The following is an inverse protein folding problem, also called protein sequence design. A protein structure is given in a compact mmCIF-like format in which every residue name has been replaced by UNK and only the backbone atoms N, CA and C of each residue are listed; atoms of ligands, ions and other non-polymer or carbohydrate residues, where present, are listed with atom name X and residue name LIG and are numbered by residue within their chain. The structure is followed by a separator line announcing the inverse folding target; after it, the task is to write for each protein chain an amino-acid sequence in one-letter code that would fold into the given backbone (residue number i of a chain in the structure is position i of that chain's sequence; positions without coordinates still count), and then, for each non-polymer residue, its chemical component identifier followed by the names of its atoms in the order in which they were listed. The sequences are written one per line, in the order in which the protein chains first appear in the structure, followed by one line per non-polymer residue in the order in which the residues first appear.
data_IF_691777865471
#
_entry.id   IF_691777865471
#
_cell.length_a   1.000
_cell.length_b   1.000
_cell.length_c   1.000
_cell.angle_alpha   90.00
_cell.angle_beta   90.00
_cell.angle_gamma   90.00
#
_symmetry.space_group_name_H-M   'P 1'
#
loop_
_entity.id
_entity.type
_entity.pdbx_description
1 polymer ?
#
# COMPACT_ATOMS: atom_id res chain seq x y z
N UNK A 1 -11.52 36.18 -2.37
CA UNK A 1 -10.31 36.86 -2.55
C UNK A 1 -9.99 36.47 -3.72
N UNK A 2 -9.90 36.93 -4.86
CA UNK A 2 -9.39 36.60 -6.50
C UNK A 2 -8.06 36.66 -6.43
N UNK A 3 -7.43 35.53 -6.76
CA UNK A 3 -5.61 35.61 -7.33
C UNK A 3 -5.56 36.08 -8.44
N UNK A 4 -4.87 37.21 -8.80
CA UNK A 4 -4.51 37.81 -10.36
C UNK A 4 -2.90 37.28 -10.36
N UNK A 5 -2.63 36.93 -11.83
CA UNK A 5 -1.74 36.49 -11.88
C UNK A 5 -1.50 34.65 -12.57
N UNK A 6 -2.72 34.01 -13.35
CA UNK A 6 -2.21 33.16 -14.31
C UNK A 6 -2.08 34.18 -15.63
N UNK A 7 -0.54 34.29 -15.78
CA UNK A 7 -0.26 35.18 -17.21
C UNK A 7 0.87 34.45 -17.75
N UNK A 8 1.43 33.93 -18.68
CA UNK A 8 2.25 34.34 -19.59
C UNK A 8 3.81 32.49 -19.56
N UNK A 9 3.34 32.11 -19.27
CA UNK A 9 4.08 31.00 -19.72
C UNK A 9 3.62 30.04 -19.73
N UNK A 10 3.40 29.43 -20.54
CA UNK A 10 2.71 27.77 -21.36
C UNK A 10 3.28 27.23 -20.65
N UNK A 11 3.49 26.31 -19.50
CA UNK A 11 3.84 24.91 -19.17
C UNK A 11 3.44 24.82 -18.07
N UNK A 12 1.96 24.39 -17.80
CA UNK A 12 1.72 23.63 -16.70
C UNK A 12 2.21 22.31 -16.68
N UNK A 13 3.48 21.99 -15.96
CA UNK A 13 3.72 20.75 -15.30
C UNK A 13 2.94 19.88 -14.81
N UNK A 14 2.50 18.28 -15.28
CA UNK A 14 1.74 17.96 -14.18
C UNK A 14 2.61 17.71 -13.00
N UNK A 15 1.71 17.78 -11.89
CA UNK A 15 2.59 17.52 -10.34
C UNK A 15 2.06 15.99 -10.26
N UNK A 16 3.25 15.00 -10.81
CA UNK A 16 2.62 13.02 -10.18
C UNK A 16 3.59 13.23 -8.99
N UNK A 17 2.52 12.24 -8.57
CA UNK A 17 3.19 11.57 -7.30
C UNK A 17 3.48 10.45 -7.70
N UNK A 18 4.98 10.43 -7.09
CA UNK A 18 5.98 8.86 -7.66
C UNK A 18 5.89 8.40 -6.39
N UNK A 19 5.32 7.38 -6.78
CA UNK A 19 4.99 6.32 -5.45
C UNK A 19 6.18 5.19 -5.76
N UNK A 20 7.08 4.74 -4.37
CA UNK A 20 7.89 3.67 -4.45
C UNK A 20 7.82 3.05 -3.33
N UNK A 21 8.17 2.24 -3.87
CA UNK A 21 7.89 0.21 -2.91
C UNK A 21 9.35 -0.14 -1.99
N UNK A 22 9.53 -0.51 -0.50
CA UNK A 22 10.48 -0.85 -0.37
C UNK A 22 10.26 -2.30 0.61
N UNK A 23 10.54 -3.38 0.51
CA UNK A 23 10.77 -4.83 0.54
C UNK A 23 11.64 -4.33 2.32
N UNK A 24 10.92 -4.74 3.50
CA UNK A 24 12.00 -5.05 4.27
C UNK A 24 12.10 -6.25 4.75
N UNK A 25 13.18 -7.26 4.91
CA UNK A 25 13.22 -8.71 4.92
C UNK A 25 14.51 -8.90 5.96
N UNK A 26 15.31 -7.60 6.19
CA UNK A 26 15.88 -8.29 7.34
C UNK A 26 15.65 -8.19 9.02
N UNK A 27 14.11 -8.00 9.25
CA UNK A 27 13.59 -7.91 10.51
C UNK A 27 11.98 -8.11 10.10
N UNK A 28 11.67 -9.41 10.84
CA UNK A 28 10.42 -9.44 10.80
C UNK A 28 9.14 -9.09 12.23
N UNK A 29 8.28 -8.24 12.02
CA UNK A 29 7.55 -7.91 13.04
C UNK A 29 6.40 -7.80 12.78
N UNK A 30 5.70 -7.62 13.92
CA UNK A 30 4.04 -7.59 14.12
C UNK A 30 2.94 -6.53 13.29
N UNK A 31 2.17 -6.53 12.45
CA UNK A 31 1.22 -5.47 12.08
C UNK A 31 1.83 -4.40 12.42
N UNK A 32 1.31 -3.60 13.57
CA UNK A 32 1.08 -2.43 14.10
C UNK A 32 2.98 -1.66 14.86
N UNK A 33 4.01 -2.63 15.01
CA UNK A 33 5.20 -2.46 14.89
C UNK A 33 6.01 -2.38 13.49
N UNK A 34 5.86 -2.84 12.73
CA UNK A 34 5.68 -2.71 11.11
C UNK A 34 5.48 -1.20 10.28
N UNK A 35 4.14 -1.01 10.72
CA UNK A 35 3.48 0.54 10.49
C UNK A 35 4.22 1.48 11.17
N UNK A 36 4.75 1.28 12.54
CA UNK A 36 5.25 2.43 13.20
C UNK A 36 6.83 2.54 12.73
N UNK A 37 7.28 1.22 12.19
CA UNK A 37 8.49 1.13 11.42
C UNK A 37 8.37 2.08 10.47
N UNK A 38 7.74 1.93 9.26
CA UNK A 38 7.49 2.96 8.05
C UNK A 38 6.98 4.11 8.29
N UNK A 39 6.10 4.15 9.44
CA UNK A 39 5.85 5.79 9.23
C UNK A 39 7.31 6.24 10.13
N UNK A 40 7.64 6.13 10.65
CA UNK A 40 9.28 6.42 11.44
C UNK A 40 10.35 6.46 10.53
N UNK A 41 10.32 5.55 9.64
CA UNK A 41 11.38 5.88 8.21
C UNK A 41 11.31 5.82 7.26
N UNK A 42 9.96 5.42 6.79
CA UNK A 42 9.37 5.64 5.56
C UNK A 42 8.07 6.87 5.34
N UNK A 43 7.23 6.75 4.92
CA UNK A 43 5.32 6.79 4.60
C UNK A 43 4.81 6.51 5.30
N UNK A 44 4.63 5.11 5.32
CA UNK A 44 3.55 4.48 5.54
C UNK A 44 3.37 2.57 5.24
N UNK A 45 3.06 1.82 5.60
CA UNK A 45 2.76 0.60 4.85
C UNK A 45 2.02 0.92 3.62
N UNK A 46 2.11 -0.31 2.56
CA UNK A 46 1.81 0.17 1.70
C UNK A 46 0.49 -0.41 1.42
N UNK A 47 -0.15 0.76 0.83
CA UNK A 47 -1.42 0.44 -0.14
C UNK A 47 -1.57 -0.02 -1.11
N UNK A 48 -2.37 -0.91 -2.23
CA UNK A 48 -2.83 -1.43 -3.16
C UNK A 48 -3.91 -0.40 -4.11
N UNK A 49 -4.14 0.55 -4.73
CA UNK A 49 -4.48 1.30 -5.79
C UNK A 49 -4.92 0.94 -6.96
N UNK A 50 -4.24 -0.01 -7.59
CA UNK A 50 -4.77 -0.08 -9.12
C UNK A 50 -3.71 -1.27 -9.41
N UNK A 51 -3.79 -2.19 -10.53
CA UNK A 51 -3.35 -3.34 -11.03
C UNK A 51 -1.89 -3.29 -10.98
N UNK A 52 -1.33 -1.88 -11.68
CA UNK A 52 -0.03 -1.88 -11.96
C UNK A 52 0.78 -1.97 -10.36
N UNK A 53 -0.04 -1.10 -9.74
CA UNK A 53 0.85 -1.65 -8.15
C UNK A 53 0.58 -2.57 -7.88
N UNK A 54 -0.54 -3.54 -7.76
CA UNK A 54 -0.40 -4.87 -7.20
C UNK A 54 0.69 -5.95 -8.08
N UNK A 55 0.81 -5.72 -9.37
CA UNK A 55 1.56 -6.47 -10.36
C UNK A 55 2.87 -6.18 -10.02
N UNK A 56 3.71 -4.76 -9.14
CA UNK A 56 4.53 -4.12 -8.99
C UNK A 56 5.22 -4.79 -7.67
N UNK A 57 4.02 -4.62 -6.71
CA UNK A 57 4.22 -5.22 -5.37
C UNK A 57 4.20 -7.05 -5.37
N UNK A 58 3.55 -7.50 -5.84
CA UNK A 58 3.76 -9.57 -6.24
C UNK A 58 5.09 -9.30 -6.58
N UNK A 59 6.01 -8.56 -7.64
CA UNK A 59 6.87 -8.99 -8.09
C UNK A 59 8.26 -9.20 -7.21
N UNK A 60 7.88 -7.69 -6.24
CA UNK A 60 8.81 -7.39 -5.43
C UNK A 60 8.77 -8.57 -4.04
N UNK A 61 7.43 -9.04 -3.91
CA UNK A 61 7.42 -9.85 -2.57
C UNK A 61 7.90 -11.33 -2.74
N UNK A 62 7.98 -11.58 -4.53
CA UNK A 62 8.89 -13.09 -5.08
C UNK A 62 8.19 -14.64 -4.38
N UNK A 63 6.52 -14.17 -4.23
CA UNK A 63 6.29 -15.41 -3.36
C UNK A 63 6.26 -16.16 -1.97
N UNK A 64 6.40 -14.58 -1.04
CA UNK A 64 7.03 -14.36 -0.08
C UNK A 64 5.78 -13.92 0.85
N UNK A 65 5.17 -14.18 1.76
CA UNK A 65 4.02 -13.35 3.08
C UNK A 65 4.57 -12.21 3.55
N UNK A 66 3.96 -10.82 2.59
CA UNK A 66 4.34 -9.30 3.12
C UNK A 66 3.07 -8.85 4.02
N UNK A 67 3.01 -8.09 4.92
CA UNK A 67 2.54 -7.32 5.45
C UNK A 67 2.21 -5.88 4.29
N UNK A 68 1.00 -5.42 3.93
CA UNK A 68 0.62 -4.67 3.88
C UNK A 68 -0.41 -3.53 4.65
N UNK A 69 -0.52 -2.37 4.08
CA UNK A 69 -1.32 -1.34 4.74
C UNK A 69 -2.35 -1.50 5.19
N UNK A 70 -3.22 -2.83 5.07
CA UNK A 70 -4.72 -2.79 5.33
C UNK A 70 -5.23 -3.81 5.91
N UNK A 71 -5.80 -2.59 6.87
CA UNK A 71 -6.53 -2.55 8.10
C UNK A 71 -7.85 -2.88 8.37
N UNK A 72 -8.43 -3.04 9.60
CA UNK A 72 -10.02 -3.48 9.97
C UNK A 72 -10.84 -2.37 10.63
N UNK A 73 -11.32 -1.18 9.72
CA UNK A 73 -12.90 -0.74 10.37
C UNK A 73 -13.53 -1.05 8.80
N UNK A 74 -15.01 -1.06 8.68
CA UNK A 74 -15.08 -1.90 7.46
C UNK A 74 -13.70 -2.21 6.31
N UNK A 75 -12.73 -2.84 6.20
CA UNK A 75 -11.57 -2.76 5.48
C UNK A 75 -11.17 -1.77 4.72
N UNK A 76 -10.90 -1.15 5.44
CA UNK A 76 -9.61 0.13 4.78
C UNK A 76 -8.89 -0.06 4.89
N UNK A 77 -8.06 0.66 3.83
CA UNK A 77 -6.36 1.16 4.10
C UNK A 77 -5.81 1.55 5.06
N UNK A 78 -4.58 1.17 5.36
CA UNK A 78 -3.84 1.91 6.95
C UNK A 78 -3.57 3.58 6.63
N UNK A 79 -3.62 3.86 5.27
CA UNK A 79 -2.81 5.09 4.68
C UNK A 79 -4.42 6.35 4.14
N UNK A 80 -5.68 5.25 5.08
CA UNK A 80 -6.61 6.19 4.49
C UNK A 80 -7.62 6.46 3.34
N UNK A 81 -6.44 5.60 2.01
CA UNK A 81 -6.84 5.62 1.09
C UNK A 81 -7.86 4.73 0.44
N UNK A 82 -8.93 5.33 -0.58
CA UNK A 82 -10.07 4.88 -1.28
C UNK A 82 -9.72 4.07 -2.14
N UNK A 83 -10.05 2.43 -2.61
CA UNK A 83 -9.91 1.85 -3.54
C UNK A 83 -11.17 1.10 -3.39
N UNK A 84 -11.50 0.77 -4.09
CA UNK A 84 -12.72 -0.32 -4.83
C UNK A 84 -12.21 -1.59 -4.89
N UNK A 85 -11.00 -1.92 -5.49
CA UNK A 85 -10.72 -2.80 -5.72
C UNK A 85 -10.89 -3.91 -4.69
N UNK A 86 -11.08 -5.24 -5.16
CA UNK A 86 -10.70 -6.72 -3.94
C UNK A 86 -10.39 -7.51 -4.39
N UNK A 87 -8.79 -8.01 -4.31
CA UNK A 87 -8.63 -9.31 -4.80
C UNK A 87 -8.32 -10.60 -3.33
N UNK A 88 -9.58 -10.37 -2.84
CA UNK A 88 -10.09 -11.75 -1.88
C UNK A 88 -10.48 -13.08 -2.99
N UNK A 89 -10.10 -14.08 -2.55
CA UNK A 89 -10.11 -15.44 -2.92
C UNK A 89 -12.04 -15.87 -2.75
N UNK A 90 -12.50 -16.26 -4.22
CA UNK A 90 -13.72 -16.37 -4.00
C UNK A 90 -14.63 -17.38 -3.10
N UNK A 91 -13.66 -17.79 -2.23
CA UNK A 91 -14.86 -18.90 -1.33
C UNK A 91 -13.87 -18.30 0.30
N UNK A 92 -13.40 -17.35 0.12
CA UNK A 92 -13.03 -16.68 1.72
C UNK A 92 -14.04 -16.21 2.48
N UNK A 93 -14.33 -16.68 3.75
CA UNK A 93 -15.19 -16.60 4.78
C UNK A 93 -14.56 -14.92 5.40
N UNK A 94 -14.49 -13.83 5.11
CA UNK A 94 -14.47 -12.97 5.36
C UNK A 94 -14.69 -12.84 7.18
N UNK A 95 -13.93 -12.94 7.67
CA UNK A 95 -14.39 -13.77 9.49
C UNK A 95 -14.81 -12.01 9.72
N UNK A 96 -16.23 -11.41 9.93
CA UNK A 96 -16.72 -10.63 10.46
C UNK A 96 -16.50 -10.31 12.46
N UNK A 97 -15.71 -11.23 12.81
CA UNK A 97 -16.36 -11.46 14.41
C UNK A 97 -15.28 -11.98 15.19
N UNK A 98 -14.94 -11.11 16.09
CA UNK A 98 -13.85 -11.91 16.79
C UNK A 98 -11.95 -12.00 17.10
N UNK A 99 -11.51 -11.63 15.90
CA UNK A 99 -10.20 -12.02 15.47
C UNK A 99 -9.52 -10.96 15.17
N UNK A 100 -8.39 -10.63 15.90
CA UNK A 100 -7.39 -9.95 15.60
C UNK A 100 -6.39 -10.07 14.58
N UNK A 101 -7.40 -10.01 13.36
CA UNK A 101 -6.68 -10.34 11.92
C UNK A 101 -6.50 -8.98 10.77
N UNK A 102 -5.36 -9.51 10.76
CA UNK A 102 -4.69 -7.61 9.60
C UNK A 102 -4.59 -8.48 8.14
N UNK A 103 -4.59 -7.36 7.08
CA UNK A 103 -4.70 -8.09 5.65
C UNK A 103 -3.58 -8.23 4.85
N UNK A 104 -2.95 -9.02 4.26
CA UNK A 104 -1.88 -9.99 3.59
C UNK A 104 -2.15 -10.27 2.25
N UNK A 105 -1.21 -10.33 1.60
CA UNK A 105 -0.89 -10.85 0.41
C UNK A 105 -0.52 -12.43 1.05
N UNK A 106 -1.26 -13.58 0.35
CA UNK A 106 -1.11 -15.20 0.67
C UNK A 106 -0.43 -15.83 -0.30
N UNK A 107 0.73 -16.34 -0.03
CA UNK A 107 1.54 -17.47 -0.95
C UNK A 107 0.76 -18.27 -1.87
N UNK A 108 -0.17 -19.11 -0.55
CA UNK A 108 -0.90 -20.17 -0.88
C UNK A 108 -2.20 -19.93 -1.73
N UNK A 109 -2.58 -18.57 -1.64
CA UNK A 109 -3.28 -18.09 -2.83
C UNK A 109 -3.49 -16.95 -4.09
N UNK A 110 -1.82 -17.38 -4.40
CA UNK A 110 -1.03 -17.16 -5.79
C UNK A 110 -1.20 -15.77 -5.47
N UNK A 111 -0.82 -15.23 -4.24
CA UNK A 111 -0.73 -13.94 -3.85
C UNK A 111 -2.36 -13.04 -3.76
N UNK A 112 -3.09 -13.67 -3.70
CA UNK A 112 -4.68 -12.96 -3.37
C UNK A 112 -4.46 -12.61 -1.94
N UNK A 113 -5.29 -11.87 -1.39
CA UNK A 113 -5.32 -10.92 -0.32
C UNK A 113 -5.99 -11.65 0.88
N UNK A 114 -6.22 -11.97 1.88
CA UNK A 114 -6.29 -12.81 3.20
C UNK A 114 -6.49 -12.46 4.34
N UNK A 115 -6.54 -12.97 5.55
CA UNK A 115 -6.88 -12.88 6.78
C UNK A 115 -5.44 -13.29 7.22
N UNK A 116 -4.65 -13.05 7.87
CA UNK A 116 -3.83 -13.62 9.00
C UNK A 116 -3.81 -12.67 10.20
N UNK A 117 -3.50 -13.67 11.48
CA UNK A 117 -3.46 -12.71 12.94
C UNK A 117 -2.43 -11.49 12.85
N UNK A 118 -2.59 -10.74 13.41
CA UNK A 118 -2.02 -9.17 13.20
C UNK A 118 -1.17 -9.20 14.37
N UNK A 119 -0.87 -10.52 15.41
CA UNK A 119 0.75 -10.93 16.17
C UNK A 119 1.41 -11.90 15.78
N UNK A 120 0.58 -12.55 14.09
CA UNK A 120 2.31 -13.13 13.52
C UNK A 120 3.14 -12.06 12.66
N UNK A 121 4.26 -12.58 12.49
CA UNK A 121 5.42 -12.19 12.06
C UNK A 121 5.81 -12.72 10.42
N UNK A 122 5.88 -11.21 9.84
CA UNK A 122 5.65 -11.49 8.25
C UNK A 122 6.54 -10.61 7.82
N UNK A 123 7.72 -10.37 6.87
CA UNK A 123 8.10 -9.49 6.08
C UNK A 123 6.58 -8.36 5.20
N UNK A 124 7.35 -6.90 5.18
CA UNK A 124 6.24 -6.44 4.57
C UNK A 124 6.76 -5.26 3.54
N UNK A 125 5.83 -4.29 3.15
CA UNK A 125 5.81 -3.35 2.13
C UNK A 125 5.66 -2.11 2.50
N UNK A 126 6.43 -1.21 2.52
CA UNK A 126 6.07 -0.03 2.54
C UNK A 126 6.20 0.93 1.08
N UNK A 127 5.10 2.43 1.10
CA UNK A 127 5.17 3.08 0.30
C UNK A 127 5.93 4.18 0.99
N UNK A 128 6.74 5.07 -0.21
CA UNK A 128 6.89 6.37 0.32
C UNK A 128 6.58 7.04 -1.40
N UNK A 129 5.70 8.57 -1.23
CA UNK A 129 5.33 9.41 -1.94
C UNK A 129 6.27 10.65 -2.28
N UNK A 130 7.13 10.89 -3.64
CA UNK A 130 8.01 11.76 -3.61
C UNK A 130 6.76 12.79 -4.26
N UNK A 131 6.81 14.24 -4.12
CA UNK A 131 6.52 14.93 -5.27
C UNK A 131 7.37 15.55 -6.30
N UNK A 132 7.41 14.79 -7.74
CA UNK A 132 8.39 15.20 -8.80
C UNK A 132 7.25 15.96 -9.64
N UNK A 133 8.22 16.64 -10.28
CA UNK A 133 7.83 17.46 -11.81
C UNK A 133 8.43 16.91 -12.86
N UNK A 134 7.68 16.21 -13.83
CA UNK A 134 8.09 15.86 -15.02
C UNK A 134 8.19 17.18 -16.04
N UNK A 135 8.87 16.89 -16.85
CA UNK A 135 8.73 18.20 -17.55
C UNK A 135 8.67 17.14 -18.44
N UNK A 136 7.00 17.48 -19.80
CA UNK A 136 6.88 16.70 -20.99
C UNK A 136 7.80 17.32 -21.87
N UNK A 137 8.44 16.68 -22.79
CA UNK A 137 9.04 17.14 -23.95
C UNK A 137 7.79 16.90 -24.66
N UNK A 138 7.32 17.42 -25.48
CA UNK A 138 6.14 17.76 -27.00
C UNK A 138 7.04 16.82 -28.10
#
# INVERSE_FOLDING_TARGET
LRWPLCSKYLNCGVCKMLKWYILITQTRMGWTEAQDYCRTNHTDLTSVRNDAEHQTIQSLANGTDVWIGLFRDPWEWSDLSNSSLRYWPVEQKIWNEGSENCGALLKNESGKWGQLPCSDRYPFLCTCEVKGFLFGTL
#
